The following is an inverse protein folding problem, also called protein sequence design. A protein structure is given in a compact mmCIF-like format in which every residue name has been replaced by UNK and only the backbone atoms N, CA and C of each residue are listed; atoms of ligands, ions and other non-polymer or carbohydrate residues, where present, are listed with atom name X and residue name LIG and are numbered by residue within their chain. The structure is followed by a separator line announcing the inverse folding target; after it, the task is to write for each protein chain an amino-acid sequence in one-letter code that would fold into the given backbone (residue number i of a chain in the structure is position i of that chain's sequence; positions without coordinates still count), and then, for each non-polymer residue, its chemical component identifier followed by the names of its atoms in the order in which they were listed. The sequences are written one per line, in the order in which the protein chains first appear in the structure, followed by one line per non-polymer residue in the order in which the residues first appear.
data_IF_141344229032
#
_entry.id   IF_141344229032
#
_cell.length_a   1.000
_cell.length_b   1.000
_cell.length_c   1.000
_cell.angle_alpha   90.00
_cell.angle_beta   90.00
_cell.angle_gamma   90.00
#
_symmetry.space_group_name_H-M   'P 1'
#
loop_
_entity.id
_entity.type
_entity.pdbx_description
1 polymer ?
#
# COMPACT_ATOMS: atom_id res chain seq x y z
N UNK A 1 -20.59 -13.84 -1.23
CA UNK A 1 -19.01 -15.29 -1.42
C UNK A 1 -17.89 -13.92 -0.89
N UNK A 2 -18.03 -14.09 0.69
CA UNK A 2 -16.71 -13.09 1.29
C UNK A 2 -15.46 -13.65 1.51
N UNK A 3 -14.25 -13.25 0.06
CA UNK A 3 -13.19 -13.44 0.12
C UNK A 3 -13.11 -12.66 1.36
N UNK A 4 -12.04 -13.01 2.28
CA UNK A 4 -12.69 -12.64 3.68
C UNK A 4 -12.21 -10.84 3.95
N UNK A 5 -13.12 -10.49 4.75
CA UNK A 5 -13.63 -8.60 4.78
C UNK A 5 -12.08 -7.74 4.73
N UNK A 6 -12.35 -7.40 3.38
CA UNK A 6 -10.86 -6.86 3.29
C UNK A 6 -11.33 -5.21 3.96
N UNK A 7 -12.70 -5.07 4.19
CA UNK A 7 -12.68 -4.05 5.18
C UNK A 7 -11.76 -3.84 6.40
N UNK A 8 -12.25 -5.30 6.95
CA UNK A 8 -11.71 -5.46 8.13
C UNK A 8 -10.10 -5.57 8.53
N UNK A 9 -9.81 -5.90 7.03
CA UNK A 9 -7.96 -5.89 7.03
C UNK A 9 -7.72 -4.24 7.05
N UNK A 10 -9.08 -3.52 6.40
CA UNK A 10 -8.56 -1.86 6.36
C UNK A 10 -8.51 -1.71 7.82
N UNK A 11 -9.49 -1.83 8.35
CA UNK A 11 -9.87 -1.29 9.83
C UNK A 11 -8.81 -1.85 11.16
N UNK A 12 -8.36 -3.31 10.88
CA UNK A 12 -7.24 -3.46 11.80
C UNK A 12 -6.30 -2.99 11.29
N UNK A 13 -6.08 -2.79 10.32
CA UNK A 13 -4.57 -1.70 10.13
C UNK A 13 -4.55 -0.02 10.14
N UNK A 14 -5.74 0.41 10.37
CA UNK A 14 -5.98 1.65 10.85
C UNK A 14 -5.74 1.58 12.28
N UNK A 15 -5.99 0.71 13.01
CA UNK A 15 -6.18 0.40 14.52
C UNK A 15 -4.55 0.10 14.75
N UNK A 16 -3.70 -0.46 14.40
CA UNK A 16 -2.25 -1.58 15.02
C UNK A 16 -2.94 -2.67 14.91
N UNK A 17 -3.75 -3.65 14.43
CA UNK A 17 -4.31 -4.55 15.24
C UNK A 17 -3.63 -5.91 14.23
N UNK A 18 -1.99 -6.02 14.80
CA UNK A 18 -1.42 -6.75 14.34
C UNK A 18 -1.83 -8.14 13.98
N UNK A 19 -2.52 -8.85 15.15
CA UNK A 19 -2.94 -10.03 15.23
C UNK A 19 -4.20 -10.14 13.99
N UNK A 20 -5.18 -9.24 13.72
CA UNK A 20 -5.90 -9.17 12.77
C UNK A 20 -5.52 -8.85 11.96
N UNK A 21 -4.34 -8.23 11.47
CA UNK A 21 -4.23 -7.98 10.11
C UNK A 21 -3.95 -9.60 9.79
N UNK A 22 -2.48 -10.12 10.41
CA UNK A 22 -2.08 -11.54 10.10
C UNK A 22 -3.36 -12.37 9.98
N UNK A 23 -4.41 -12.55 10.84
CA UNK A 23 -5.46 -13.80 10.25
C UNK A 23 -6.38 -12.94 9.33
N UNK A 24 -6.39 -11.95 8.75
CA UNK A 24 -6.98 -11.78 7.13
C UNK A 24 -5.97 -12.08 6.27
N UNK A 25 -4.67 -11.66 6.18
CA UNK A 25 -3.69 -11.85 5.53
C UNK A 25 -3.40 -13.62 5.28
N UNK A 26 -3.72 -14.05 6.66
CA UNK A 26 -3.66 -15.56 6.06
C UNK A 26 -4.60 -16.32 5.82
N UNK A 27 -5.64 -15.66 5.81
CA UNK A 27 -7.31 -16.55 5.62
C UNK A 27 -6.69 -15.67 3.24
N UNK A 28 -6.09 -15.12 3.23
CA UNK A 28 -5.63 -14.92 1.32
C UNK A 28 -6.39 -13.52 1.02
N UNK A 29 -6.87 -12.72 2.30
CA UNK A 29 -7.38 -11.44 1.71
C UNK A 29 -6.47 -10.45 1.15
N UNK A 30 -6.33 -10.36 -0.06
CA UNK A 30 -5.58 -9.36 -1.01
C UNK A 30 -5.53 -8.09 -0.04
N UNK A 31 -3.82 -7.78 0.01
CA UNK A 31 -3.62 -6.71 0.76
C UNK A 31 -3.66 -5.67 -0.18
N UNK A 32 -3.95 -5.50 -1.75
CA UNK A 32 -3.65 -4.21 -2.21
C UNK A 32 -4.84 -3.90 -2.82
N UNK A 33 -6.50 -4.61 -1.66
CA UNK A 33 -7.43 -4.06 -2.25
C UNK A 33 -7.56 -2.49 -1.57
N UNK A 34 -7.76 -1.73 -2.50
CA UNK A 34 -8.24 0.01 -1.96
C UNK A 34 -9.40 -0.21 -1.51
N UNK A 35 -9.59 0.77 -0.01
CA UNK A 35 -11.06 0.80 0.32
C UNK A 35 -11.64 1.58 -0.37
N UNK A 36 -13.12 1.45 -1.09
CA UNK A 36 -13.43 2.01 -2.70
C UNK A 36 -14.02 3.10 -1.98
N UNK A 37 -14.62 3.74 -0.88
CA UNK A 37 -14.69 4.66 -0.31
C UNK A 37 -14.00 5.83 0.03
N UNK A 38 -12.80 5.34 0.75
CA UNK A 38 -11.62 6.31 1.11
C UNK A 38 -10.46 6.23 -0.06
N UNK A 39 -10.60 5.16 -1.13
CA UNK A 39 -9.56 5.16 -2.13
C UNK A 39 -8.17 4.82 -1.59
N UNK A 40 -7.51 4.13 -0.27
CA UNK A 40 -6.79 3.72 0.64
C UNK A 40 -6.14 2.51 0.73
N UNK A 41 -5.19 2.16 0.52
CA UNK A 41 -4.55 0.69 0.79
C UNK A 41 -4.75 0.62 2.23
N UNK A 42 -4.75 -0.64 3.45
CA UNK A 42 -4.20 -1.26 3.92
C UNK A 42 -2.46 -0.64 4.34
N UNK A 43 -1.84 -0.63 3.91
CA UNK A 43 -0.23 -0.37 3.64
C UNK A 43 -0.32 1.38 3.87
N UNK A 44 -0.83 2.29 3.10
CA UNK A 44 -0.93 3.47 3.55
C UNK A 44 -1.12 3.58 4.71
N UNK A 45 -2.74 3.37 4.71
CA UNK A 45 -3.19 3.36 6.06
C UNK A 45 -2.13 3.31 7.21
N UNK A 46 -1.88 2.10 7.74
CA UNK A 46 -1.06 2.07 8.75
C UNK A 46 0.23 2.51 8.79
N UNK A 47 0.69 3.80 7.50
CA UNK A 47 1.99 4.29 7.43
C UNK A 47 1.46 5.63 8.35
N UNK A 48 0.25 6.30 7.74
CA UNK A 48 -0.40 7.41 7.82
C UNK A 48 -0.26 7.03 9.58
N UNK A 49 -0.90 6.13 10.22
CA UNK A 49 -0.69 5.97 11.96
C UNK A 49 -0.03 5.80 12.68
N UNK A 50 0.72 5.40 12.26
CA UNK A 50 2.67 5.09 12.37
C UNK A 50 2.44 3.62 13.17
N UNK A 51 1.64 2.96 12.41
CA UNK A 51 1.60 1.06 12.82
C UNK A 51 2.61 0.66 12.14
N UNK A 52 4.07 0.79 12.66
CA UNK A 52 5.13 0.02 11.53
C UNK A 52 4.98 -1.69 11.39
N UNK A 53 4.84 -1.64 12.55
CA UNK A 53 4.58 -3.33 12.67
C UNK A 53 3.63 -3.64 11.66
N UNK A 54 2.81 -3.20 11.38
CA UNK A 54 1.39 -3.87 10.49
C UNK A 54 1.81 -3.41 9.14
N UNK A 55 2.74 -2.02 9.12
CA UNK A 55 3.18 -2.00 7.52
C UNK A 55 4.43 -2.71 7.05
N UNK A 56 4.75 -3.57 7.92
CA UNK A 56 6.38 -4.65 7.71
C UNK A 56 5.26 -5.61 7.98
N UNK A 57 4.51 -6.24 8.14
CA UNK A 57 3.60 -7.52 7.86
C UNK A 57 2.77 -7.44 6.62
N UNK A 58 2.39 -6.01 6.28
CA UNK A 58 1.56 -5.92 5.11
C UNK A 58 2.91 -5.99 3.89
N UNK A 59 3.95 -5.95 4.34
CA UNK A 59 4.58 -5.63 3.01
C UNK A 59 5.52 -7.05 2.83
N UNK A 60 5.10 -7.65 3.79
CA UNK A 60 5.89 -9.52 3.93
C UNK A 60 4.50 -10.24 3.10
N UNK A 61 3.11 -9.61 3.47
CA UNK A 61 2.85 -10.59 2.25
C UNK A 61 2.09 -9.86 0.81
N UNK A 62 3.24 -9.43 -0.12
CA UNK A 62 2.94 -8.97 -0.97
C UNK A 62 2.29 -7.83 -1.25
N UNK A 63 1.80 -6.73 0.20
CA UNK A 63 1.56 -5.57 -0.49
C UNK A 63 2.02 -4.66 -1.27
N UNK A 64 1.70 -4.20 -2.55
CA UNK A 64 2.43 -3.34 -3.44
C UNK A 64 3.11 -2.20 -2.98
N UNK A 65 4.40 -1.95 -2.58
CA UNK A 65 4.57 -0.23 -2.32
C UNK A 65 4.75 0.77 -2.84
N UNK A 66 4.35 0.93 -4.09
CA UNK A 66 3.98 1.77 -5.55
C UNK A 66 2.35 1.84 -5.33
N UNK A 67 1.73 1.07 -4.56
CA UNK A 67 -0.15 1.15 -4.74
C UNK A 67 -0.21 2.33 -4.03
N UNK A 68 -0.64 4.04 -4.40
CA UNK A 68 -1.04 5.17 -4.61
C UNK A 68 -2.50 4.92 -3.48
N UNK A 69 -2.85 5.92 -1.91
CA UNK A 69 -3.68 6.44 -1.70
C UNK A 69 -4.59 7.71 -2.72
N UNK A 70 -5.51 7.36 -3.65
CA UNK A 70 -6.43 8.29 -4.45
C UNK A 70 -6.90 9.25 -3.13
N UNK A 71 -7.12 8.84 -2.57
CA UNK A 71 -7.48 10.44 -1.09
C UNK A 71 -6.40 11.63 -1.10
N UNK A 72 -5.60 11.25 -0.46
CA UNK A 72 -4.49 11.93 -0.07
C UNK A 72 -3.55 12.16 -1.29
N UNK A 73 -3.55 11.66 -2.29
CA UNK A 73 -2.54 11.22 -3.40
C UNK A 73 -1.19 10.67 -2.81
N UNK A 74 -0.88 10.39 -1.80
CA UNK A 74 0.40 9.66 -1.73
C UNK A 74 0.94 7.97 -2.20
N UNK A 75 1.79 8.25 -2.34
CA UNK A 75 2.52 6.77 -2.65
C UNK A 75 2.87 6.41 -1.40
N UNK A 76 2.98 4.77 -1.10
CA UNK A 76 3.33 4.44 0.80
C UNK A 76 5.07 5.27 0.88
N UNK A 77 5.99 5.48 -0.18
CA UNK A 77 6.84 5.68 0.43
C UNK A 77 6.97 7.30 0.52
N UNK A 78 5.96 8.22 0.32
CA UNK A 78 5.80 9.41 0.05
C UNK A 78 5.18 9.57 1.59
N UNK A 79 4.11 8.75 2.20
CA UNK A 79 3.31 8.19 3.21
C UNK A 79 4.72 8.51 4.35
N UNK A 80 5.49 7.50 4.34
CA UNK A 80 6.20 6.89 5.01
C UNK A 80 7.20 8.16 5.31
N UNK A 81 7.59 8.72 4.66
CA UNK A 81 8.55 10.10 4.39
C UNK A 81 7.88 12.02 5.07
N UNK A 82 6.44 11.52 4.58
CA UNK A 82 5.58 12.76 5.30
C UNK A 82 5.21 12.31 6.60
N UNK A 83 5.14 11.48 7.53
CA UNK A 83 5.18 10.76 8.75
C UNK A 83 6.01 10.43 9.35
N UNK A 84 7.45 10.99 8.94
CA UNK A 84 8.61 10.22 9.74
C UNK A 84 8.76 9.14 10.11
N UNK A 85 8.15 8.26 8.98
CA UNK A 85 8.48 6.58 9.26
C UNK A 85 9.89 6.00 8.95
N UNK A 86 10.37 6.91 9.37
CA UNK A 86 12.67 6.65 8.67
C UNK A 86 12.73 5.22 8.61
N UNK A 87 12.29 4.23 9.35
CA UNK A 87 12.64 3.01 9.54
C UNK A 87 12.14 2.03 8.19
N UNK A 88 10.76 2.61 7.69
CA UNK A 88 10.20 1.66 6.44
C UNK A 88 10.58 2.88 5.20
N UNK A 89 11.00 4.39 4.95
CA UNK A 89 11.72 4.35 3.96
C UNK A 89 12.62 3.36 3.27
N UNK A 90 13.30 3.30 4.24
CA UNK A 90 14.44 1.82 3.32
C UNK A 90 13.92 0.73 3.10
N UNK A 91 12.69 -0.10 3.69
CA UNK A 91 11.79 -1.53 3.73
C UNK A 91 11.06 -0.60 2.85
N UNK A 92 10.58 0.16 2.38
CA UNK A 92 9.93 0.62 0.71
C UNK A 92 10.77 0.51 -0.55
N UNK A 93 12.32 1.25 -0.20
CA UNK A 93 13.16 1.39 -1.21
C UNK A 93 13.46 -0.14 -1.59
N UNK A 94 13.74 -0.68 -0.45
CA UNK A 94 14.05 -2.55 -0.62
C UNK A 94 13.06 -3.27 -1.35
N UNK A 95 12.05 -2.67 -1.59
CA UNK A 95 10.67 -3.59 -1.99
C UNK A 95 10.49 -3.12 -3.04
N UNK A 96 11.18 -1.88 -3.76
CA UNK A 96 10.90 -1.37 -5.19
C UNK A 96 10.34 0.02 -5.35
N UNK A 97 9.64 0.42 -4.38
CA UNK A 97 8.92 2.09 -4.16
C UNK A 97 10.25 2.72 -4.72
N UNK A 98 9.59 3.86 -5.55
CA UNK A 98 10.28 4.62 -6.22
C UNK A 98 9.53 6.33 -5.86
N UNK A 99 10.38 7.23 -6.55
CA UNK A 99 9.75 8.65 -6.01
C UNK A 99 9.44 9.01 -7.56
N UNK A 100 9.26 8.28 -8.79
CA UNK A 100 8.73 8.53 -9.45
C UNK A 100 7.30 8.64 -9.43
N UNK A 101 6.93 9.75 -9.63
CA UNK A 101 5.10 10.16 -10.21
C UNK A 101 4.41 9.34 -11.38
N UNK A 102 3.56 9.08 -11.21
CA UNK A 102 2.15 8.52 -11.74
C UNK A 102 2.58 8.97 -13.26
N UNK A 103 3.22 8.08 -14.18
CA UNK A 103 3.40 8.64 -15.62
C UNK A 103 1.96 9.23 -16.02
N UNK A 104 1.58 10.49 -16.52
CA UNK A 104 0.73 10.90 -17.46
C UNK A 104 -0.03 9.71 -18.25
N UNK A 105 -1.16 9.43 -18.12
CA UNK A 105 -2.30 8.44 -19.25
C UNK A 105 -1.70 7.69 -20.48
N UNK A 106 -0.85 9.54 -21.22
CA UNK A 106 -0.37 9.36 -22.59
C UNK A 106 0.70 8.75 -22.71
N UNK A 107 1.41 8.71 -21.76
CA UNK A 107 3.05 8.32 -21.73
C UNK A 107 2.79 6.69 -22.13
N UNK A 108 1.55 6.24 -21.58
CA UNK A 108 1.56 4.43 -21.98
C UNK A 108 1.33 3.99 -23.72
N UNK A 109 0.69 5.16 -24.61
CA UNK A 109 0.63 5.87 -25.98
C UNK A 109 2.06 5.92 -26.76
N UNK A 110 2.68 6.58 -25.60
CA UNK A 110 4.13 6.86 -26.41
C UNK A 110 5.61 5.78 -26.54
N UNK A 111 5.37 5.05 -25.49
CA UNK A 111 6.10 3.98 -25.38
C UNK A 111 5.83 2.54 -26.46
N UNK A 112 4.59 2.45 -27.23
CA UNK A 112 4.52 1.83 -27.78
C UNK A 112 5.23 1.79 -29.49
N UNK A 113 6.15 3.16 -29.67
CA UNK A 113 7.07 2.98 -30.79
C UNK A 113 8.43 2.25 -30.85
N UNK A 114 8.38 1.32 -30.79
CA UNK A 114 9.81 0.80 -30.97
C UNK A 114 9.09 -0.30 -32.65
N UNK A 115 9.88 0.96 -33.37
CA UNK A 115 9.95 0.20 -34.97
C UNK A 115 10.03 -1.47 -35.15
N UNK A 116 9.29 -2.05 -35.78
CA UNK A 116 9.55 -3.11 -36.32
C UNK A 116 8.54 -3.17 -37.34
#
# INVERSE_FOLDING_TARGET
MSAGDWKDLYGASLEGDLARVRYHLDAGVNPNYQHPEVMCTPLVASLIHGHDAVARCLLDHGANPQLRSDFDGLTPLQAARRYGRTALVEVLLDRGATEEPRPPFWRRWLSGTHLA
#
